data_IF_651473431027
#
_entry.id   IF_651473431027
#
_cell.length_a   1.000
_cell.length_b   1.000
_cell.length_c   1.000
_cell.angle_alpha   90.00
_cell.angle_beta   90.00
_cell.angle_gamma   90.00
#
_symmetry.space_group_name_H-M   'P 1'
#
loop_
_entity.id
_entity.type
_entity.pdbx_description
1 polymer ?
#
# COMPACT_ATOMS: atom_id res chain seq x y z
N UNK A 1 -18.12 25.30 12.69
CA UNK A 1 -16.76 25.21 12.75
C UNK A 1 -15.94 26.36 12.03
N UNK A 2 -14.85 26.51 11.84
CA UNK A 2 -14.13 27.28 11.33
C UNK A 2 -13.47 27.04 9.70
N UNK A 3 -14.37 26.22 9.73
CA UNK A 3 -14.27 25.35 8.18
C UNK A 3 -15.38 25.12 7.51
N UNK A 4 -15.60 25.01 6.12
CA UNK A 4 -16.81 24.73 5.16
C UNK A 4 -16.00 23.20 4.42
N UNK A 5 -17.04 22.27 4.12
CA UNK A 5 -16.62 21.20 3.04
C UNK A 5 -16.89 21.93 1.10
N UNK A 6 -16.13 21.39 0.49
CA UNK A 6 -15.88 21.74 -0.87
C UNK A 6 -15.07 20.79 -1.77
N UNK A 7 -15.62 21.38 -2.79
CA UNK A 7 -14.50 20.37 -4.35
C UNK A 7 -13.64 21.68 -5.06
N UNK A 8 -12.69 20.88 -5.42
CA UNK A 8 -11.55 21.53 -6.15
C UNK A 8 -11.71 21.04 -7.83
N UNK A 9 -12.35 22.37 -8.26
CA UNK A 9 -12.29 22.14 -9.97
C UNK A 9 -11.49 23.33 -10.37
N UNK A 10 -10.79 23.25 -11.67
CA UNK A 10 -9.84 23.47 -12.31
C UNK A 10 -8.74 24.31 -11.81
N UNK A 11 -8.33 23.55 -10.19
CA UNK A 11 -7.53 24.21 -9.08
C UNK A 11 -7.85 25.13 -7.97
N UNK A 12 -9.12 25.26 -8.34
CA UNK A 12 -9.95 26.30 -7.24
C UNK A 12 -10.81 25.93 -6.46
N UNK A 13 -10.71 26.45 -5.08
CA UNK A 13 -11.66 25.65 -4.21
C UNK A 13 -13.11 26.07 -4.31
N UNK A 14 -14.13 25.10 -4.67
CA UNK A 14 -15.96 25.27 -4.59
C UNK A 14 -16.53 24.95 -3.25
N UNK A 15 -17.22 26.29 -2.73
CA UNK A 15 -17.43 25.37 -1.37
C UNK A 15 -18.90 24.76 -1.74
N UNK A 16 -19.22 23.59 -0.62
CA UNK A 16 -20.48 22.85 -0.73
C UNK A 16 -21.36 23.91 0.28
N UNK A 17 -20.55 23.56 1.46
CA UNK A 17 -21.43 23.57 2.77
C UNK A 17 -20.64 24.35 4.20
N UNK A 18 -21.02 24.94 4.13
CA UNK A 18 -20.50 25.99 5.60
C UNK A 18 -21.12 26.35 6.55
N UNK A 19 -20.73 25.92 7.67
CA UNK A 19 -21.38 26.25 9.13
C UNK A 19 -22.76 25.54 9.47
N UNK A 20 -23.03 24.63 8.33
CA UNK A 20 -24.42 23.51 8.59
C UNK A 20 -23.24 22.27 9.31
N UNK A 21 -24.55 21.20 9.84
CA UNK A 21 -23.72 19.99 10.39
C UNK A 21 -24.11 19.12 8.91
N UNK A 22 -22.85 18.60 8.19
CA UNK A 22 -23.22 17.65 7.62
C UNK A 22 -21.80 16.30 7.66
N UNK A 23 -22.31 15.44 7.26
CA UNK A 23 -21.27 13.98 7.10
C UNK A 23 -20.39 14.02 6.23
N UNK A 24 -19.56 14.59 6.19
CA UNK A 24 -18.45 14.07 5.19
C UNK A 24 -18.32 11.98 4.52
N UNK A 25 -17.76 12.00 3.81
CA UNK A 25 -18.00 10.59 3.34
C UNK A 25 -16.38 10.74 2.99
N UNK A 26 -15.69 9.56 3.40
CA UNK A 26 -14.28 9.78 2.71
C UNK A 26 -14.00 8.87 1.65
N UNK A 27 -13.43 9.13 0.77
CA UNK A 27 -12.95 8.47 -0.45
C UNK A 27 -12.35 7.14 -0.31
N UNK A 28 -12.18 6.30 -1.27
CA UNK A 28 -11.07 5.43 -1.26
C UNK A 28 -9.49 6.27 -1.22
N UNK A 29 -8.86 5.68 0.09
CA UNK A 29 -7.38 6.05 0.21
C UNK A 29 -7.52 7.62 1.37
N UNK A 30 -8.30 8.26 1.56
CA UNK A 30 -8.77 8.92 2.40
C UNK A 30 -8.65 8.83 3.73
N UNK A 31 -8.01 9.15 4.77
CA UNK A 31 -7.76 8.85 6.78
C UNK A 31 -8.16 10.08 7.20
N UNK A 32 -8.48 10.07 8.26
CA UNK A 32 -8.66 10.78 9.52
C UNK A 32 -7.33 10.79 9.60
N UNK A 33 -6.24 11.84 10.09
CA UNK A 33 -5.10 12.13 10.12
C UNK A 33 -5.58 12.95 11.52
N UNK A 34 -4.85 12.19 12.84
CA UNK A 34 -4.66 13.44 13.95
C UNK A 34 -3.88 14.61 13.87
N UNK A 35 -4.44 15.34 14.50
CA UNK A 35 -3.98 16.72 14.66
C UNK A 35 -2.08 17.11 14.80
N UNK A 36 -1.62 16.47 15.55
CA UNK A 36 -0.32 15.67 15.74
C UNK A 36 0.84 15.64 14.73
N UNK A 37 0.14 14.87 13.89
CA UNK A 37 0.59 14.06 12.73
C UNK A 37 0.78 15.10 11.84
N UNK A 38 -0.08 16.10 11.20
CA UNK A 38 -0.40 17.41 10.58
C UNK A 38 0.96 18.04 10.38
N UNK A 39 1.76 18.44 11.16
CA UNK A 39 2.63 19.67 11.09
C UNK A 39 3.91 19.15 10.68
N UNK A 40 3.78 20.49 9.61
CA UNK A 40 5.61 20.34 8.88
C UNK A 40 6.56 20.02 9.76
N UNK A 41 7.51 19.26 9.10
CA UNK A 41 8.62 18.78 9.67
C UNK A 41 9.12 20.17 10.15
N UNK A 42 9.47 20.12 11.19
CA UNK A 42 10.33 21.14 11.92
C UNK A 42 11.58 21.34 11.38
N UNK A 43 11.95 22.49 10.81
CA UNK A 43 12.90 22.85 10.15
C UNK A 43 14.19 22.93 11.00
N UNK A 44 15.11 21.83 10.54
CA UNK A 44 16.89 21.79 11.40
C UNK A 44 17.55 23.05 10.99
N UNK A 45 17.85 24.09 10.99
CA UNK A 45 18.19 25.46 11.23
C UNK A 45 19.48 24.99 10.50
N UNK A 46 19.38 25.20 9.35
CA UNK A 46 20.97 24.81 8.75
C UNK A 46 21.66 25.97 8.82
N UNK A 47 22.89 26.58 9.30
CA UNK A 47 23.73 27.74 9.21
C UNK A 47 24.78 27.44 8.21
N UNK A 48 24.52 28.39 7.10
CA UNK A 48 25.75 27.99 6.04
C UNK A 48 27.09 28.13 6.79
N UNK A 49 27.91 27.39 6.75
CA UNK A 49 29.26 27.23 6.87
C UNK A 49 29.96 27.73 5.25
N UNK A 50 30.38 29.10 4.93
CA UNK A 50 30.99 29.12 3.86
C UNK A 50 32.46 28.58 4.24
N UNK A 51 32.86 27.96 3.28
CA UNK A 51 34.12 27.85 3.18
C UNK A 51 34.64 27.45 1.53
N UNK A 52 35.10 27.99 1.12
CA UNK A 52 35.63 27.62 -0.64
C UNK A 52 36.53 26.73 -0.76
N UNK A 53 36.44 25.11 -1.99
CA UNK A 53 37.58 24.88 -2.48
C UNK A 53 38.78 24.71 -2.07
N UNK A 54 39.10 22.97 -2.56
CA UNK A 54 40.10 22.21 -2.74
C UNK A 54 39.67 20.75 -3.29
N UNK A 55 40.06 20.39 -4.24
CA UNK A 55 40.40 18.99 -4.82
C UNK A 55 40.52 17.67 -4.27
N UNK A 56 40.11 16.83 -5.23
CA UNK A 56 40.07 15.34 -4.83
C UNK A 56 40.34 14.76 -4.03
N UNK A 57 40.06 13.54 -3.77
CA UNK A 57 40.17 12.29 -3.16
C UNK A 57 39.01 11.21 -2.07
N UNK A 58 38.57 10.53 -2.87
CA UNK A 58 37.88 9.44 -1.51
C UNK A 58 37.35 9.60 -0.76
N UNK A 59 36.32 8.43 -0.89
CA UNK A 59 35.59 7.66 0.20
C UNK A 59 33.81 8.86 0.28
N UNK A 60 33.09 8.57 -0.22
CA UNK A 60 32.29 8.83 0.23
C UNK A 60 31.48 8.21 1.66
N UNK A 61 31.76 8.80 2.68
CA UNK A 61 31.28 8.36 4.15
C UNK A 61 29.65 8.57 4.06
N UNK A 62 29.31 6.81 4.01
CA UNK A 62 27.42 7.05 4.06
C UNK A 62 27.37 7.47 5.32
N UNK A 63 27.36 8.32 6.34
CA UNK A 63 26.36 8.58 7.23
C UNK A 63 25.62 7.23 7.34
N UNK A 64 25.71 6.28 8.43
CA UNK A 64 25.27 5.55 8.81
C UNK A 64 23.94 5.78 9.78
N UNK A 65 23.31 6.75 9.31
CA UNK A 65 22.02 6.28 11.05
C UNK A 65 21.59 5.03 10.95
N UNK A 66 22.49 4.80 12.31
CA UNK A 66 22.46 3.58 13.12
C UNK A 66 20.84 3.92 13.93
N UNK A 67 19.59 3.42 13.42
CA UNK A 67 18.35 3.27 13.90
C UNK A 67 18.78 1.92 14.89
N UNK A 68 19.37 1.94 15.64
CA UNK A 68 19.48 0.49 16.73
C UNK A 68 18.33 0.23 16.66
N UNK A 69 17.47 -0.54 16.08
CA UNK A 69 15.96 -1.15 16.56
C UNK A 69 16.26 -2.58 15.92
N UNK A 70 15.61 -3.84 16.57
CA UNK A 70 15.39 -5.33 15.92
C UNK A 70 15.17 -5.04 14.52
N UNK A 71 15.56 -5.59 13.51
CA UNK A 71 15.40 -5.12 12.06
C UNK A 71 15.16 -6.95 11.83
N UNK A 72 13.70 -7.29 11.22
CA UNK A 72 12.85 -8.06 10.86
C UNK A 72 13.72 -8.51 9.25
N UNK A 73 14.79 -9.15 8.30
CA UNK A 73 15.41 -9.12 7.62
C UNK A 73 14.98 -10.50 6.55
N UNK A 74 13.57 -11.61 6.91
CA UNK A 74 13.14 -12.00 6.86
C UNK A 74 11.88 -12.04 7.03
N UNK A 75 10.55 -12.02 6.88
CA UNK A 75 8.87 -12.45 7.33
C UNK A 75 8.33 -13.48 6.01
N UNK A 76 7.82 -14.29 6.89
CA UNK A 76 6.82 -15.21 6.46
C UNK A 76 5.61 -15.47 7.04
N UNK A 77 4.36 -15.23 6.11
CA UNK A 77 3.11 -15.30 6.67
C UNK A 77 2.27 -16.07 6.16
N UNK A 78 1.40 -16.84 6.65
CA UNK A 78 0.67 -17.82 6.25
C UNK A 78 -0.80 -16.91 6.89
N UNK A 79 -1.56 -16.84 5.97
CA UNK A 79 -2.83 -16.23 6.37
C UNK A 79 -4.04 -16.60 5.74
N UNK A 80 -5.22 -16.93 7.19
CA UNK A 80 -6.53 -17.36 6.73
C UNK A 80 -7.63 -15.77 6.60
N UNK A 81 -7.64 -15.90 5.20
CA UNK A 81 -8.21 -14.28 4.89
C UNK A 81 -9.60 -14.38 4.62
N UNK A 82 -11.02 -13.92 4.88
CA UNK A 82 -12.21 -13.59 4.36
C UNK A 82 -11.78 -13.74 2.95
N UNK A 83 -12.99 -13.70 2.17
CA UNK A 83 -13.13 -13.61 0.87
C UNK A 83 -13.09 -11.95 0.34
N UNK A 84 -14.13 -11.47 1.14
CA UNK A 84 -14.14 -10.16 1.74
C UNK A 84 -12.92 -8.84 1.65
N UNK A 85 -11.83 -9.67 2.14
CA UNK A 85 -10.93 -8.49 2.66
C UNK A 85 -9.59 -9.22 2.17
N UNK A 86 -9.28 -9.79 0.85
CA UNK A 86 -8.45 -10.05 0.53
C UNK A 86 -7.56 -8.97 -0.52
N UNK A 87 -8.19 -7.91 -0.61
CA UNK A 87 -7.96 -6.42 -1.16
C UNK A 87 -7.18 -5.75 -0.10
N UNK A 88 -7.79 -6.05 1.35
CA UNK A 88 -7.06 -5.60 2.52
C UNK A 88 -5.50 -5.71 2.45
N UNK A 89 -5.05 -6.99 2.63
CA UNK A 89 -4.30 -7.60 1.98
C UNK A 89 -3.49 -7.24 1.14
N UNK A 90 -3.86 -7.59 -0.38
CA UNK A 90 -3.04 -6.83 -1.77
C UNK A 90 -2.08 -5.06 -1.47
N UNK A 91 -3.20 -4.39 -0.39
CA UNK A 91 -2.52 -2.86 -0.19
C UNK A 91 -1.84 -2.98 0.33
N UNK A 92 -1.28 -4.16 1.51
CA UNK A 92 -0.20 -4.28 2.34
C UNK A 92 1.19 -4.77 1.28
N UNK A 93 1.16 -5.63 0.33
CA UNK A 93 2.06 -5.78 -0.48
C UNK A 93 3.23 -4.72 -0.90
N UNK A 94 2.82 -3.82 -1.68
CA UNK A 94 3.68 -2.24 -2.03
C UNK A 94 4.37 -2.02 -0.70
N UNK A 95 4.10 -1.71 0.33
CA UNK A 95 5.02 -1.61 1.85
C UNK A 95 6.16 -2.88 2.00
N UNK A 96 6.06 -3.63 1.50
CA UNK A 96 6.76 -4.98 1.79
C UNK A 96 7.71 -4.81 1.34
N UNK A 97 7.13 -4.82 -0.67
CA UNK A 97 8.15 -4.26 -2.02
C UNK A 97 8.72 -3.49 -1.48
N UNK A 98 8.69 -2.16 -0.90
CA UNK A 98 9.51 -0.96 -0.49
C UNK A 98 10.71 -1.52 0.56
N UNK A 99 10.47 -2.45 1.10
CA UNK A 99 11.63 -2.89 2.20
C UNK A 99 12.70 -4.22 2.16
N UNK A 100 11.59 -5.13 1.30
CA UNK A 100 12.59 -5.88 0.74
C UNK A 100 12.56 -6.13 -0.56
N UNK A 101 13.73 -7.27 -1.19
CA UNK A 101 14.25 -7.19 -2.48
C UNK A 101 13.58 -8.19 -3.23
N UNK A 102 12.85 -9.37 -2.16
CA UNK A 102 12.09 -10.20 -3.06
C UNK A 102 10.76 -10.59 -2.03
N UNK A 103 9.77 -10.32 -2.75
CA UNK A 103 8.51 -10.81 -2.31
C UNK A 103 7.70 -11.74 -3.44
N UNK A 104 7.09 -13.26 -2.80
CA UNK A 104 6.85 -13.69 -3.52
C UNK A 104 5.56 -13.68 -2.85
N UNK A 105 3.92 -13.82 -3.41
CA UNK A 105 2.97 -14.08 -3.12
C UNK A 105 2.32 -15.22 -3.52
N UNK A 106 1.42 -16.33 -2.94
CA UNK A 106 0.67 -17.73 -3.41
C UNK A 106 -0.39 -17.31 -2.82
N UNK A 107 -1.63 -17.94 -3.23
CA UNK A 107 -3.14 -17.57 -2.93
C UNK A 107 -3.45 -18.68 -3.46
N UNK A 108 -4.31 -19.49 -2.51
CA UNK A 108 -4.81 -20.52 -2.65
C UNK A 108 -6.38 -20.68 -2.53
N UNK A 109 -7.13 -21.19 -3.39
CA UNK A 109 -8.98 -20.69 -3.11
C UNK A 109 -9.09 -22.47 -3.16
N UNK A 110 -10.23 -22.40 -2.43
CA UNK A 110 -10.73 -23.72 -1.80
C UNK A 110 -12.30 -23.22 -1.73
N UNK A 111 -13.16 -23.99 -2.68
CA UNK A 111 -14.79 -24.15 -2.35
C UNK A 111 -15.25 -25.26 -2.27
N UNK A 112 -16.19 -25.34 -0.94
CA UNK A 112 -16.85 -26.77 -0.44
C UNK A 112 -18.29 -26.23 -0.95
N UNK A 113 -19.05 -27.54 -0.59
CA UNK A 113 -20.65 -27.05 -0.67
C UNK A 113 -21.42 -26.41 -1.92
N UNK A 114 -20.62 -26.75 -3.42
CA UNK A 114 -21.00 -25.92 -4.18
C UNK A 114 -21.03 -27.04 -5.46
N UNK A 115 -21.44 -26.78 -7.17
CA UNK A 115 -21.22 -27.14 -7.82
C UNK A 115 -20.85 -26.23 -8.92
N UNK A 116 -20.18 -26.87 -10.25
CA UNK A 116 -19.57 -26.40 -11.07
C UNK A 116 -18.94 -27.27 -12.38
N UNK A 117 -20.02 -26.67 -13.16
CA UNK A 117 -19.64 -27.98 -14.86
C UNK A 117 -18.60 -27.61 -14.64
N UNK A 118 -17.73 -29.06 -15.15
CA UNK A 118 -16.56 -28.90 -16.03
C UNK A 118 -16.02 -28.12 -16.93
N UNK A 119 -17.27 -27.96 -18.15
CA UNK A 119 -17.09 -26.86 -19.14
C UNK A 119 -16.83 -25.35 -18.18
N UNK A 120 -17.62 -25.06 -16.92
CA UNK A 120 -17.37 -23.95 -16.65
C UNK A 120 -16.10 -23.65 -15.75
N UNK A 121 -15.60 -24.86 -14.77
CA UNK A 121 -14.20 -24.46 -14.96
C UNK A 121 -13.63 -24.50 -15.89
N UNK A 122 -12.95 -25.03 -17.46
CA UNK A 122 -12.44 -25.19 -18.32
C UNK A 122 -12.71 -23.89 -18.67
N UNK A 123 -13.19 -23.15 -19.31
CA UNK A 123 -13.32 -22.23 -19.94
C UNK A 123 -13.89 -20.98 -19.71
N UNK A 124 -13.97 -20.58 -18.29
CA UNK A 124 -14.49 -19.83 -17.39
C UNK A 124 -13.02 -19.16 -16.47
N UNK A 125 -12.64 -20.52 -15.52
CA UNK A 125 -11.79 -20.48 -14.52
C UNK A 125 -10.38 -20.71 -14.91
N UNK A 126 -10.11 -21.45 -15.81
CA UNK A 126 -8.87 -21.69 -16.77
C UNK A 126 -8.45 -20.81 -17.33
N UNK A 127 -9.19 -20.43 -18.13
CA UNK A 127 -8.56 -19.45 -19.01
C UNK A 127 -8.83 -17.62 -18.72
N UNK A 128 -9.75 -17.06 -17.60
CA UNK A 128 -9.56 -16.30 -16.46
C UNK A 128 -7.30 -16.27 -15.86
N UNK A 129 -7.41 -17.83 -15.48
CA UNK A 129 -6.34 -17.34 -14.65
C UNK A 129 -5.23 -17.68 -15.79
N UNK A 130 -5.35 -18.14 -16.55
CA UNK A 130 -3.93 -18.02 -17.98
C UNK A 130 -3.94 -16.76 -18.43
N UNK A 131 -5.12 -16.07 -18.77
CA UNK A 131 -5.50 -14.48 -19.13
C UNK A 131 -4.45 -13.42 -17.95
N UNK A 132 -4.56 -14.37 -16.60
CA UNK A 132 -3.42 -13.20 -15.49
C UNK A 132 -2.34 -13.81 -15.69
N UNK A 133 -1.88 -14.75 -16.47
CA UNK A 133 -0.63 -14.95 -16.72
C UNK A 133 0.23 -15.52 -15.29
N UNK A 134 -0.84 -16.50 -14.25
CA UNK A 134 -0.70 -16.91 -13.31
C UNK A 134 -0.61 -18.37 -13.38
N UNK A 135 0.16 -19.10 -12.49
CA UNK A 135 0.64 -20.57 -13.22
C UNK A 135 -0.38 -21.32 -11.82
N UNK A 136 -1.17 -22.07 -12.20
CA UNK A 136 -1.67 -23.27 -11.05
C UNK A 136 -0.05 -23.81 -10.70
N UNK A 137 0.03 -24.13 -9.62
CA UNK A 137 0.87 -25.06 -9.02
C UNK A 137 0.78 -26.47 -8.77
N UNK A 138 -0.60 -26.13 -8.17
CA UNK A 138 -1.36 -27.74 -7.36
C UNK A 138 -3.20 -27.32 -7.55
N UNK A 139 -3.69 -28.52 -8.27
CA UNK A 139 -5.09 -28.46 -8.76
C UNK A 139 -5.44 -30.31 -8.41
N UNK A 140 -6.39 -29.86 -7.71
CA UNK A 140 -7.56 -31.01 -6.63
C UNK A 140 -8.89 -30.89 -7.08
N UNK A 141 -9.41 -31.62 -7.91
CA UNK A 141 -10.58 -32.02 -8.58
C UNK A 141 -11.08 -32.90 -8.03
N UNK A 142 -12.44 -33.06 -6.94
CA UNK A 142 -13.46 -34.04 -6.99
C UNK A 142 -14.61 -33.96 -7.93
N UNK A 143 -14.94 -35.15 -8.43
CA UNK A 143 -16.29 -35.51 -8.97
C UNK A 143 -17.03 -36.11 -8.43
#
# INVERSE_FOLDING_TARGET
GLFGLGDVEDGKPIYRHFKVECTPELTEGEILIRADLCKPPEKEDYEPEEDMLTDKGESREKVKTEEYGKKYHTIRLKLDVPTGKLSDIVRVIPYIKSKFNKVDVKVEISAVNGEMSVSDYEDKIREAIKQAEVKIEDEGLDE
#
